data_IF_455170080175
#
_entry.id   IF_455170080175
#
_cell.length_a   1.000
_cell.length_b   1.000
_cell.length_c   1.000
_cell.angle_alpha   90.00
_cell.angle_beta   90.00
_cell.angle_gamma   90.00
#
_symmetry.space_group_name_H-M   'P 1'
#
loop_
_entity.id
_entity.type
_entity.pdbx_description
1 polymer ?
#
# COMPACT_ATOMS: atom_id res chain seq x y z
N UNK A 1 16.46 -31.82 1.80
CA UNK A 1 16.26 -31.19 2.63
C UNK A 1 14.67 -31.08 3.48
N UNK A 2 14.19 -31.59 4.48
CA UNK A 2 13.16 -30.98 4.41
C UNK A 2 12.54 -29.77 4.71
N UNK A 3 11.55 -29.30 3.59
CA UNK A 3 11.11 -27.50 4.57
C UNK A 3 9.51 -27.64 5.62
N UNK A 4 10.35 -26.52 6.97
CA UNK A 4 9.80 -26.86 7.95
C UNK A 4 8.79 -25.59 7.63
N UNK A 5 7.82 -25.47 7.37
CA UNK A 5 6.66 -24.56 7.68
C UNK A 5 6.11 -24.59 8.60
N UNK A 6 5.94 -23.42 9.70
CA UNK A 6 5.22 -23.44 11.14
C UNK A 6 3.97 -23.17 10.69
N UNK A 7 3.30 -22.49 9.38
CA UNK A 7 1.88 -22.34 9.70
C UNK A 7 1.47 -23.75 8.88
N UNK A 8 2.23 -24.25 8.10
CA UNK A 8 1.45 -25.38 7.86
C UNK A 8 1.26 -26.58 8.87
N UNK A 9 2.56 -26.75 9.93
CA UNK A 9 2.56 -27.82 10.68
C UNK A 9 1.08 -27.07 11.65
N UNK A 10 1.42 -25.78 12.08
CA UNK A 10 0.39 -25.38 12.88
C UNK A 10 -1.12 -25.72 12.65
N UNK A 11 -1.46 -25.68 11.52
CA UNK A 11 -2.84 -25.86 11.27
C UNK A 11 -3.31 -27.53 10.50
N UNK A 12 -2.45 -28.15 10.37
CA UNK A 12 -2.16 -29.62 10.14
C UNK A 12 -2.83 -30.11 11.92
N UNK A 13 -2.27 -29.27 12.99
CA UNK A 13 -1.62 -29.79 14.47
C UNK A 13 -3.44 -29.70 14.89
N UNK A 14 -4.26 -28.82 14.48
CA UNK A 14 -5.26 -28.40 14.43
C UNK A 14 -6.69 -28.64 13.62
N UNK A 15 -6.29 -29.24 12.81
CA UNK A 15 -7.21 -29.70 11.08
C UNK A 15 -8.14 -28.92 10.87
N UNK A 16 -6.92 -27.46 10.49
CA UNK A 16 -7.67 -26.07 10.08
C UNK A 16 -7.33 -26.60 8.36
N UNK A 17 -8.41 -26.49 7.64
CA UNK A 17 -8.27 -26.69 6.12
C UNK A 17 -6.85 -25.04 5.59
N UNK A 18 -6.56 -25.08 4.69
CA UNK A 18 -5.52 -24.03 3.74
C UNK A 18 -6.82 -23.31 3.30
N UNK A 19 -7.53 -23.17 2.00
CA UNK A 19 -8.58 -22.89 1.89
C UNK A 19 -9.55 -22.29 2.63
N UNK A 20 -10.27 -23.10 3.40
CA UNK A 20 -10.91 -22.59 5.16
C UNK A 20 -10.31 -21.26 5.36
N UNK A 21 -9.11 -21.29 5.67
CA UNK A 21 -8.20 -20.17 6.18
C UNK A 21 -7.89 -19.33 5.49
N UNK A 22 -8.30 -19.33 3.95
CA UNK A 22 -7.90 -18.35 3.42
C UNK A 22 -9.50 -17.72 2.86
N UNK A 23 -10.70 -18.59 2.75
CA UNK A 23 -11.95 -17.65 2.85
C UNK A 23 -12.23 -17.25 3.99
N UNK A 24 -12.36 -17.36 5.05
CA UNK A 24 -12.49 -16.62 6.66
C UNK A 24 -11.58 -15.26 6.19
N UNK A 25 -10.11 -15.36 5.94
CA UNK A 25 -9.39 -13.89 5.48
C UNK A 25 -10.45 -13.28 4.45
N UNK A 26 -10.40 -13.14 3.58
CA UNK A 26 -11.31 -12.75 2.52
C UNK A 26 -13.02 -12.34 2.57
N UNK A 27 -13.39 -13.32 3.69
CA UNK A 27 -14.79 -12.83 3.49
C UNK A 27 -15.18 -12.06 5.23
N UNK A 28 -14.32 -12.01 6.31
CA UNK A 28 -13.87 -11.07 6.78
C UNK A 28 -13.18 -9.80 6.85
N UNK A 29 -12.64 -9.67 5.79
CA UNK A 29 -11.99 -8.41 5.27
C UNK A 29 -12.98 -7.51 4.64
N UNK A 30 -13.07 -6.44 5.89
CA UNK A 30 -14.41 -5.08 5.68
C UNK A 30 -13.49 -4.59 4.58
N UNK A 31 -14.35 -4.11 3.70
CA UNK A 31 -13.87 -3.38 2.81
C UNK A 31 -15.15 -2.00 2.48
N UNK A 32 -14.86 -0.99 2.30
CA UNK A 32 -15.73 0.09 2.20
C UNK A 32 -16.81 -0.10 1.15
N UNK A 33 -18.61 0.34 1.30
CA UNK A 33 -19.35 0.42 0.24
C UNK A 33 -18.75 1.22 -0.75
N UNK A 34 -19.52 0.55 -2.35
CA UNK A 34 -18.77 0.67 -2.94
C UNK A 34 -19.41 2.38 -3.51
N UNK A 35 -20.61 2.83 -3.50
CA UNK A 35 -21.34 3.70 -3.37
C UNK A 35 -20.79 5.29 -3.02
N UNK A 36 -20.13 4.66 -1.71
CA UNK A 36 -19.25 5.38 -0.86
C UNK A 36 -17.72 5.66 -1.48
N UNK A 37 -17.11 4.84 -1.77
CA UNK A 37 -16.09 4.78 -2.48
C UNK A 37 -16.21 5.80 -3.71
N UNK A 38 -17.08 5.94 -4.57
CA UNK A 38 -17.10 6.53 -6.02
C UNK A 38 -17.28 7.84 -5.79
N UNK A 39 -18.03 8.46 -4.86
CA UNK A 39 -17.88 10.04 -4.16
C UNK A 39 -16.56 10.25 -3.81
N UNK A 40 -16.04 8.75 -2.77
CA UNK A 40 -14.56 9.53 -2.19
C UNK A 40 -13.86 9.63 -3.24
N UNK A 41 -13.39 8.68 -4.05
CA UNK A 41 -12.52 8.53 -4.58
C UNK A 41 -11.99 9.62 -5.99
N UNK A 42 -13.42 10.48 -6.89
CA UNK A 42 -13.53 12.01 -6.85
C UNK A 42 -13.35 12.83 -6.12
N UNK A 43 -13.69 13.06 -5.03
CA UNK A 43 -12.67 14.10 -3.95
C UNK A 43 -11.94 13.96 -4.26
N UNK A 44 -11.29 13.13 -3.98
CA UNK A 44 -9.95 12.96 -3.31
C UNK A 44 -9.22 13.44 -4.71
N UNK A 45 -9.82 12.82 -6.10
CA UNK A 45 -8.94 13.14 -7.47
C UNK A 45 -8.76 14.93 -7.37
N UNK A 46 -10.33 15.09 -6.79
CA UNK A 46 -10.35 17.14 -7.24
C UNK A 46 -9.82 17.50 -6.16
N UNK A 47 -9.41 17.06 -4.37
CA UNK A 47 -8.34 17.44 -4.27
C UNK A 47 -6.82 17.87 -4.70
N UNK A 48 -6.26 16.87 -5.18
CA UNK A 48 -5.08 16.54 -5.92
C UNK A 48 -4.88 17.74 -6.73
N UNK A 49 -6.21 17.41 -7.75
CA UNK A 49 -5.92 18.12 -8.88
C UNK A 49 -6.25 19.75 -8.71
N UNK A 50 -6.98 20.17 -7.66
CA UNK A 50 -6.80 21.74 -6.89
C UNK A 50 -6.21 22.22 -5.90
N UNK A 51 -4.76 21.68 -5.73
CA UNK A 51 -4.01 21.73 -4.62
C UNK A 51 -4.75 22.03 -3.65
N UNK A 52 -5.61 21.20 -2.53
CA UNK A 52 -6.08 20.25 -1.84
C UNK A 52 -5.12 19.71 -0.63
N UNK A 53 -5.48 19.67 0.61
CA UNK A 53 -4.71 18.54 1.17
C UNK A 53 -4.80 17.50 1.19
N UNK A 54 -3.77 16.95 1.40
CA UNK A 54 -3.84 15.48 0.86
C UNK A 54 -2.64 14.80 1.51
N UNK A 55 -2.35 13.72 1.99
CA UNK A 55 -1.34 12.82 2.70
C UNK A 55 -0.93 11.83 2.17
N UNK A 56 0.80 11.26 2.51
CA UNK A 56 0.77 10.31 1.59
C UNK A 56 2.11 9.64 3.03
N UNK A 57 1.89 8.54 2.62
CA UNK A 57 3.32 7.51 3.97
C UNK A 57 4.85 8.00 4.13
N UNK A 58 5.11 8.28 5.10
CA UNK A 58 6.54 8.75 5.09
C UNK A 58 7.77 8.02 3.98
N UNK A 59 8.98 8.30 3.46
CA UNK A 59 9.75 7.86 2.98
C UNK A 59 11.06 7.80 3.37
N UNK A 60 11.79 6.61 3.03
CA UNK A 60 13.21 6.74 3.68
C UNK A 60 13.28 5.83 5.23
N UNK A 61 14.39 5.83 6.10
CA UNK A 61 14.79 6.14 7.21
C UNK A 61 13.90 7.37 7.68
N UNK A 62 13.40 7.34 9.55
CA UNK A 62 13.00 7.96 9.76
C UNK A 62 11.59 9.68 8.73
N UNK A 63 11.80 8.85 7.56
CA UNK A 63 10.64 9.72 6.43
C UNK A 63 11.67 10.64 5.77
N UNK A 64 12.74 11.08 6.09
CA UNK A 64 13.80 11.93 5.78
C UNK A 64 13.47 12.10 3.70
N UNK A 65 13.37 11.44 3.38
CA UNK A 65 13.34 11.28 1.93
C UNK A 65 11.60 11.76 1.61
N UNK A 66 10.83 11.92 2.70
CA UNK A 66 9.59 12.02 2.23
C UNK A 66 8.93 13.80 1.02
N UNK A 67 10.00 14.87 1.15
CA UNK A 67 10.10 15.91 0.82
C UNK A 67 10.74 15.53 -0.36
N UNK A 68 11.16 14.26 -1.23
CA UNK A 68 11.60 13.84 -2.66
C UNK A 68 9.70 13.89 -2.95
N UNK A 69 9.04 13.26 -2.90
CA UNK A 69 7.96 12.96 -3.63
C UNK A 69 6.76 13.98 -3.02
N UNK A 70 7.15 14.91 -1.94
CA UNK A 70 6.14 16.02 -1.61
C UNK A 70 6.54 16.85 -2.73
N UNK A 71 7.97 17.48 -3.68
CA UNK A 71 8.39 18.32 -4.25
C UNK A 71 7.77 17.93 -5.68
N UNK A 72 7.75 16.45 -6.07
CA UNK A 72 7.46 15.52 -7.58
C UNK A 72 5.99 16.32 -7.44
N UNK A 73 5.24 15.91 -6.25
CA UNK A 73 3.80 16.23 -6.76
C UNK A 73 3.43 17.49 -7.09
N UNK A 74 4.27 18.29 -6.19
CA UNK A 74 4.18 19.73 -6.75
C UNK A 74 4.16 19.83 -8.20
N UNK A 75 5.31 19.99 -8.60
CA UNK A 75 5.75 19.36 -10.05
C UNK A 75 4.69 19.13 -11.07
N UNK A 76 4.26 17.63 -10.35
CA UNK A 76 3.31 17.23 -11.54
C UNK A 76 1.85 17.95 -11.36
N UNK A 77 1.24 18.49 -9.99
CA UNK A 77 0.13 18.61 -10.03
C UNK A 77 -0.23 19.99 -9.42
N UNK A 78 0.92 20.76 -9.63
CA UNK A 78 0.93 21.87 -8.80
C UNK A 78 0.26 22.41 -7.37
N UNK A 79 -0.03 20.84 -7.07
CA UNK A 79 -0.38 20.39 -5.38
C UNK A 79 1.11 20.46 -4.38
N UNK A 80 1.18 21.88 -3.22
CA UNK A 80 1.76 22.30 -2.23
C UNK A 80 1.35 21.91 -1.06
N UNK A 81 0.13 21.04 -0.77
CA UNK A 81 -0.70 20.65 0.11
C UNK A 81 -0.57 19.24 0.08
N UNK A 82 0.24 18.85 -0.09
CA UNK A 82 0.89 17.39 0.15
C UNK A 82 1.47 17.33 1.43
N UNK A 83 1.19 16.46 2.48
CA UNK A 83 1.99 16.49 3.70
C UNK A 83 1.82 14.70 4.24
N UNK A 84 3.32 14.38 4.60
CA UNK A 84 3.41 13.09 5.59
C UNK A 84 2.28 12.76 6.75
N UNK A 85 1.36 11.76 6.68
CA UNK A 85 0.94 11.55 7.58
C UNK A 85 1.77 10.99 9.04
N UNK A 86 1.22 11.45 9.87
CA UNK A 86 2.00 11.23 11.03
C UNK A 86 2.28 9.94 11.94
N UNK A 87 1.76 9.00 11.29
CA UNK A 87 1.16 7.72 12.13
C UNK A 87 1.64 6.77 10.73
N UNK A 88 1.38 7.03 9.10
CA UNK A 88 1.92 6.44 8.26
C UNK A 88 0.43 5.99 8.13
N UNK A 89 -0.71 5.96 8.97
CA UNK A 89 -2.08 5.46 9.02
C UNK A 89 -3.53 5.99 9.55
N UNK A 90 -2.70 7.46 9.92
CA UNK A 90 -3.94 8.47 10.57
C UNK A 90 -4.86 8.02 9.31
N UNK A 91 -4.68 8.74 8.35
CA UNK A 91 -5.59 9.03 7.53
C UNK A 91 -6.65 7.90 6.60
N UNK A 92 -5.47 6.78 6.37
CA UNK A 92 -6.12 5.66 5.95
C UNK A 92 -7.28 5.36 7.35
N UNK A 93 -7.31 5.29 8.33
CA UNK A 93 -7.78 4.90 9.57
C UNK A 93 -9.28 5.78 9.65
N UNK A 94 -8.78 7.52 9.27
CA UNK A 94 -10.07 8.05 9.46
C UNK A 94 -10.64 7.68 8.52
N UNK A 95 -10.85 7.32 7.20
CA UNK A 95 -11.40 7.36 6.19
C UNK A 95 -12.58 6.02 5.87
N UNK A 96 -11.83 5.14 6.29
CA UNK A 96 -12.25 3.40 5.92
C UNK A 96 -13.95 3.70 7.35
N UNK A 97 -12.95 4.09 8.91
CA UNK A 97 -13.96 4.14 10.01
C UNK A 97 -15.30 5.21 9.57
N UNK A 98 -14.90 6.07 8.99
CA UNK A 98 -16.15 7.12 8.22
C UNK A 98 -16.86 6.33 7.13
N UNK A 99 -16.29 5.65 6.44
CA UNK A 99 -17.01 4.45 5.21
C UNK A 99 -17.76 3.32 5.71
N UNK A 100 -17.21 3.07 6.38
CA UNK A 100 -17.75 1.68 7.62
C UNK A 100 -18.73 1.71 8.45
N UNK A 101 -18.27 2.75 9.58
CA UNK A 101 -18.77 3.08 10.22
C UNK A 101 -18.16 2.19 11.41
N UNK A 102 -16.83 1.66 11.05
CA UNK A 102 -16.00 0.55 12.40
C UNK A 102 -15.34 1.60 13.10
N UNK A 103 -15.44 1.75 14.20
CA UNK A 103 -14.04 1.98 15.12
C UNK A 103 -13.33 1.51 15.68
N UNK A 104 -11.81 1.51 15.44
CA UNK A 104 -11.10 0.54 16.87
C UNK A 104 -11.36 0.52 18.34
N UNK A 105 -10.96 -0.52 18.17
CA UNK A 105 -11.41 -0.58 20.19
C UNK A 105 -12.51 -0.05 20.83
N UNK A 106 -13.69 -0.11 19.67
CA UNK A 106 -14.92 0.52 20.39
C UNK A 106 -16.03 -0.82 19.51
N UNK A 107 -16.33 -0.86 18.64
CA UNK A 107 -16.98 -1.71 17.70
C UNK A 107 -16.18 -2.54 16.99
N UNK A 108 -14.50 -2.21 16.70
CA UNK A 108 -13.85 -3.30 16.00
C UNK A 108 -12.54 -3.28 16.67
N UNK A 109 -12.39 -5.14 16.82
CA UNK A 109 -11.19 -5.43 17.98
C UNK A 109 -10.65 -6.70 16.64
N UNK A 110 -9.23 -6.69 17.02
CA UNK A 110 -8.05 -7.51 16.36
C UNK A 110 -8.13 -7.34 14.93
N UNK A 111 -8.69 -5.95 14.13
CA UNK A 111 -8.56 -5.54 12.78
C UNK A 111 -7.53 -4.93 12.58
N UNK A 112 -6.85 -4.63 11.24
CA UNK A 112 -6.09 -3.71 10.71
C UNK A 112 -6.12 -2.86 10.02
N UNK A 113 -5.58 -1.79 9.06
CA UNK A 113 -6.00 -0.41 8.55
C UNK A 113 -4.53 -1.60 7.66
N UNK A 114 -5.25 -1.94 6.63
CA UNK A 114 -4.07 -2.42 4.92
C UNK A 114 -4.88 -1.49 3.93
N UNK A 115 -3.33 -1.41 3.01
CA UNK A 115 -3.50 -0.87 1.78
C UNK A 115 -3.58 -2.21 0.52
N UNK A 116 -4.84 -2.40 0.06
CA UNK A 116 -4.79 -3.37 -0.74
C UNK A 116 -3.64 -3.65 -1.72
N UNK A 117 -3.54 -2.89 -2.60
CA UNK A 117 -2.76 -3.07 -3.97
C UNK A 117 -1.16 -2.22 -3.39
N UNK A 118 -0.87 -1.96 -1.97
CA UNK A 118 -0.22 -1.04 -1.64
C UNK A 118 0.49 0.51 -2.15
N UNK A 119 1.42 0.74 -2.75
CA UNK A 119 1.81 2.40 -3.15
C UNK A 119 1.18 3.63 -2.55
N UNK A 120 1.65 3.07 -1.03
CA UNK A 120 0.96 3.92 0.12
C UNK A 120 2.01 5.52 0.32
N UNK A 121 2.91 5.61 -0.84
CA UNK A 121 3.89 7.22 -1.30
C UNK A 121 3.05 7.42 -2.17
N UNK A 122 2.04 7.16 -2.90
CA UNK A 122 1.44 7.35 -4.26
C UNK A 122 0.51 8.72 -3.49
N UNK A 123 0.24 9.87 -4.11
CA UNK A 123 -0.61 10.74 -3.92
C UNK A 123 -1.98 10.38 -3.89
N UNK A 124 -2.22 9.13 -5.23
CA UNK A 124 -3.70 8.50 -5.29
C UNK A 124 -4.18 7.58 -4.79
N UNK A 125 -2.63 6.71 -4.01
CA UNK A 125 -3.40 5.70 -3.57
C UNK A 125 -3.50 5.62 -2.08
N UNK A 126 -2.87 6.40 -1.27
CA UNK A 126 -2.64 5.89 0.25
C UNK A 126 -4.06 6.41 1.03
N UNK A 127 -4.64 7.72 0.70
CA UNK A 127 -6.16 8.50 1.12
C UNK A 127 -7.20 7.51 0.13
N UNK A 128 -6.84 6.50 -1.35
CA UNK A 128 -7.94 6.07 -2.03
C UNK A 128 -8.88 5.35 -1.44
N UNK A 129 -10.24 5.32 -0.52
CA UNK A 129 -11.34 4.11 -0.27
C UNK A 129 -10.86 2.85 -0.71
N UNK A 130 -10.77 2.69 -2.06
CA UNK A 130 -11.03 1.45 -2.51
C UNK A 130 -9.57 0.87 -2.85
N UNK A 131 -8.57 1.35 -2.21
CA UNK A 131 -7.13 0.78 -1.54
C UNK A 131 -7.12 0.72 -0.37
N UNK A 132 -7.93 0.55 0.56
CA UNK A 132 -8.41 0.73 2.16
C UNK A 132 -8.98 -0.34 2.47
N UNK A 133 -8.33 -1.46 2.93
CA UNK A 133 -9.27 -2.42 3.90
C UNK A 133 -9.06 -2.72 5.11
N UNK A 134 -9.92 -3.09 6.27
CA UNK A 134 -9.83 -3.76 7.85
C UNK A 134 -9.46 -5.35 7.41
N UNK A 135 -8.55 -5.54 7.50
CA UNK A 135 -7.99 -6.81 8.01
C UNK A 135 -7.49 -7.78 8.75
N UNK A 136 -8.70 -8.80 8.83
CA UNK A 136 -8.54 -9.68 10.68
C UNK A 136 -6.68 -9.71 10.91
N UNK A 137 -6.40 -9.04 11.86
CA UNK A 137 -4.95 -9.24 12.65
C UNK A 137 -4.51 -11.09 12.24
N UNK A 138 -5.61 -11.68 12.61
CA UNK A 138 -5.15 -13.22 12.28
C UNK A 138 -4.29 -14.06 11.09
N UNK A 139 -5.04 -12.89 10.21
CA UNK A 139 -4.17 -12.86 8.89
C UNK A 139 -3.14 -12.02 8.17
N UNK A 140 -2.64 -11.35 9.08
CA UNK A 140 -1.53 -10.51 9.70
C UNK A 140 -0.71 -11.33 8.79
N UNK A 141 -0.10 -12.88 9.26
CA UNK A 141 1.04 -13.26 8.88
C UNK A 141 1.17 -13.60 7.19
N UNK A 142 -0.26 -14.10 6.94
CA UNK A 142 -0.14 -14.25 5.36
C UNK A 142 -0.18 -12.82 4.27
N UNK A 143 0.22 -11.69 4.64
CA UNK A 143 -0.30 -10.58 4.27
C UNK A 143 1.33 -9.19 4.78
N UNK A 144 1.70 -10.25 5.49
CA UNK A 144 3.02 -9.38 6.29
C UNK A 144 4.46 -9.49 5.08
N UNK A 145 5.01 -8.56 5.61
CA UNK A 145 6.19 -8.64 4.94
C UNK A 145 7.54 -9.46 5.44
N UNK A 146 7.28 -10.12 6.37
CA UNK A 146 8.16 -10.82 6.92
C UNK A 146 7.64 -12.01 6.37
N UNK A 147 6.70 -12.32 5.91
CA UNK A 147 6.34 -13.70 5.41
C UNK A 147 6.87 -14.11 4.60
N UNK A 148 7.54 -15.56 4.08
CA UNK A 148 7.63 -15.90 2.83
C UNK A 148 7.14 -17.41 2.88
N UNK A 149 6.86 -18.40 1.63
CA UNK A 149 6.45 -19.43 1.27
C UNK A 149 5.51 -19.72 0.65
N UNK A 150 4.45 -20.31 0.16
CA UNK A 150 3.51 -20.23 -0.96
C UNK A 150 2.33 -20.14 -0.63
N UNK A 151 1.96 -20.73 1.14
CA UNK A 151 0.86 -19.95 1.53
C UNK A 151 0.12 -18.58 1.41
N UNK A 152 1.42 -17.52 2.05
CA UNK A 152 1.04 -16.18 1.90
C UNK A 152 0.71 -15.68 0.47
N UNK A 153 1.37 -16.20 -0.27
CA UNK A 153 1.11 -16.21 -1.95
C UNK A 153 0.40 -16.20 -2.64
N UNK A 154 0.09 -17.37 -2.26
CA UNK A 154 -1.38 -17.80 -2.94
C UNK A 154 -2.94 -17.28 -2.37
N UNK A 155 -2.47 -17.22 -0.90
CA UNK A 155 -3.52 -15.94 -0.12
C UNK A 155 -3.32 -14.47 -0.99
N UNK A 156 -2.21 -13.71 -0.59
CA UNK A 156 -2.09 -12.53 -1.89
C UNK A 156 -2.92 -12.46 -3.16
N UNK A 157 -2.88 -13.29 -3.93
CA UNK A 157 -3.37 -13.80 -5.31
C UNK A 157 -4.62 -13.75 -5.34
N UNK A 158 -5.12 -14.70 -3.98
CA UNK A 158 -6.59 -14.83 -3.93
C UNK A 158 -7.59 -13.66 -3.47
N UNK A 159 -6.90 -12.44 -2.53
CA UNK A 159 -7.04 -11.58 -1.63
C UNK A 159 -7.30 -10.11 -2.80
N UNK A 160 -6.16 -10.61 -3.64
CA UNK A 160 -6.19 -9.03 -4.92
C UNK A 160 -6.99 -9.60 -5.93
N UNK A 161 -7.46 -10.83 -6.34
CA UNK A 161 -8.37 -10.91 -7.26
C UNK A 161 -9.41 -10.83 -7.02
N UNK A 162 -9.82 -10.94 -5.80
CA UNK A 162 -11.31 -10.68 -5.06
C UNK A 162 -11.39 -9.03 -4.58
N UNK A 163 -10.33 -8.37 -4.68
CA UNK A 163 -10.49 -7.27 -4.27
C UNK A 163 -10.11 -6.44 -5.49
N UNK A 164 -9.80 -7.01 -6.97
CA UNK A 164 -9.74 -6.54 -8.29
C UNK A 164 -10.95 -6.85 -9.03
N UNK A 165 -11.83 -7.31 -8.66
CA UNK A 165 -13.24 -8.08 -9.03
C UNK A 165 -13.86 -6.61 -8.84
N UNK A 166 -14.08 -6.50 -7.01
CA UNK A 166 -15.16 -5.16 -6.79
C UNK A 166 -14.63 -4.04 -6.91
N UNK A 167 -13.46 -3.53 -7.03
CA UNK A 167 -12.83 -2.00 -7.30
C UNK A 167 -12.36 -2.03 -8.85
N UNK A 168 -12.89 -2.56 -10.09
CA UNK A 168 -12.43 -2.97 -11.03
C UNK A 168 -12.51 -1.91 -12.04
N UNK A 169 -13.56 -0.63 -11.56
CA UNK A 169 -14.06 0.53 -12.16
C UNK A 169 -13.19 1.51 -11.22
N UNK A 170 -12.12 1.68 -10.45
CA UNK A 170 -11.39 2.41 -9.99
C UNK A 170 -10.16 2.31 -9.64
N UNK A 171 -9.73 1.00 -10.10
CA UNK A 171 -8.72 0.16 -10.57
C UNK A 171 -8.40 0.74 -12.47
N UNK A 172 -9.11 0.68 -13.17
CA UNK A 172 -9.59 0.68 -14.78
C UNK A 172 -9.17 2.94 -14.03
N UNK A 173 -9.64 3.13 -13.84
CA UNK A 173 -9.46 5.05 -13.94
C UNK A 173 -8.73 5.56 -13.25
N UNK A 174 -7.76 4.51 -12.06
CA UNK A 174 -6.30 5.00 -12.22
C UNK A 174 -5.30 4.65 -12.95
N UNK A 175 -6.11 3.54 -13.20
CA UNK A 175 -4.59 3.04 -14.24
C UNK A 175 -4.44 3.63 -15.51
N UNK A 176 -5.89 4.39 -16.23
CA UNK A 176 -6.04 5.38 -17.31
C UNK A 176 -5.25 6.89 -16.65
N UNK A 177 -5.72 7.58 -15.56
CA UNK A 177 -4.63 8.60 -14.84
C UNK A 177 -3.44 8.44 -14.83
N UNK A 178 -2.94 7.29 -14.40
CA UNK A 178 -1.38 6.98 -14.37
C UNK A 178 -0.68 6.99 -15.62
N UNK A 179 -1.44 6.31 -16.24
CA UNK A 179 -0.34 6.48 -17.73
C UNK A 179 -0.48 7.08 -18.70
N UNK A 180 -1.02 8.65 -18.39
CA UNK A 180 -0.76 9.71 -19.13
C UNK A 180 0.74 10.05 -19.70
N UNK A 181 0.98 10.33 -20.92
CA UNK A 181 2.13 11.02 -21.01
C UNK A 181 2.71 11.73 -20.15
N UNK A 182 1.72 12.81 -20.01
CA UNK A 182 2.15 14.39 -18.88
C UNK A 182 3.11 14.08 -17.75
N UNK A 183 2.30 12.83 -16.87
CA UNK A 183 3.01 12.09 -15.90
C UNK A 183 4.17 11.58 -15.83
N UNK A 184 4.19 10.92 -17.19
CA UNK A 184 5.39 9.92 -17.03
C UNK A 184 6.82 11.27 -17.56
N UNK A 185 6.45 11.92 -18.39
CA UNK A 185 7.08 13.19 -19.34
C UNK A 185 7.89 13.77 -17.91
N UNK A 186 6.84 14.35 -16.74
CA UNK A 186 6.94 15.05 -15.87
C UNK A 186 7.71 14.59 -14.70
N UNK A 187 7.99 13.08 -14.27
CA UNK A 187 8.77 12.33 -13.72
C UNK A 187 9.82 12.52 -14.14
N UNK A 188 10.52 11.95 -15.37
CA UNK A 188 11.15 11.75 -16.24
C UNK A 188 12.30 13.37 -16.05
N UNK A 189 11.17 14.64 -16.50
CA UNK A 189 12.13 15.72 -16.10
C UNK A 189 12.34 16.14 -14.96
N UNK A 190 11.82 16.11 -13.78
CA UNK A 190 11.81 16.33 -12.62
C UNK A 190 13.07 15.18 -12.02
N UNK A 191 13.52 14.19 -12.49
CA UNK A 191 14.05 12.98 -11.92
C UNK A 191 15.89 13.90 -12.40
N UNK A 192 15.66 14.54 -13.52
CA UNK A 192 16.76 15.20 -14.41
C UNK A 192 17.28 15.98 -14.05
N UNK A 193 16.19 17.09 -13.46
CA UNK A 193 16.33 18.55 -12.51
C UNK A 193 17.10 18.17 -11.40
N UNK A 194 16.81 17.43 -10.62
CA UNK A 194 17.14 16.98 -9.19
C UNK A 194 18.23 15.90 -9.55
N UNK A 195 18.73 15.34 -10.98
CA UNK A 195 19.97 14.92 -10.82
C UNK A 195 21.24 15.94 -11.10
N UNK A 196 20.63 17.46 -12.02
CA UNK A 196 21.49 18.28 -12.43
C UNK A 196 21.53 19.64 -11.08
N UNK A 197 21.16 19.44 -10.60
CA UNK A 197 20.69 20.45 -8.97
C UNK A 197 21.45 19.79 -7.92
N UNK A 198 21.51 18.20 -7.79
CA UNK A 198 21.88 17.57 -6.53
C UNK A 198 23.10 16.56 -6.83
N UNK A 199 23.37 16.30 -8.14
CA UNK A 199 24.09 15.32 -8.91
C UNK A 199 23.33 13.96 -8.66
N UNK A 200 24.08 12.90 -9.29
CA UNK A 200 23.56 11.49 -8.98
C UNK A 200 23.62 10.49 -8.04
N UNK A 201 23.18 11.05 -6.63
CA UNK A 201 23.48 10.11 -5.64
C UNK A 201 22.49 8.97 -5.62
N UNK A 202 23.12 7.96 -4.66
CA UNK A 202 22.70 7.07 -4.57
C UNK A 202 21.13 7.11 -3.82
N UNK A 203 20.78 8.29 -3.34
CA UNK A 203 19.36 8.53 -2.76
C UNK A 203 18.36 8.75 -4.56
N UNK A 204 19.23 10.08 -5.07
CA UNK A 204 18.40 10.00 -6.10
C UNK A 204 17.63 8.84 -6.92
N UNK A 205 19.40 8.30 -7.39
CA UNK A 205 18.90 6.94 -8.00
C UNK A 205 17.63 5.31 -7.53
N UNK A 206 18.08 5.91 -6.11
CA UNK A 206 16.87 4.96 -5.42
C UNK A 206 15.61 5.30 -5.66
N UNK A 207 15.37 6.72 -5.50
CA UNK A 207 13.86 7.56 -5.59
C UNK A 207 12.98 7.40 -7.25
N UNK A 208 14.40 7.51 -8.12
CA UNK A 208 14.27 7.42 -8.90
C UNK A 208 13.22 5.76 -9.98
N UNK A 209 14.28 4.52 -9.05
CA UNK A 209 13.75 3.51 -8.81
C UNK A 209 12.17 3.75 -8.07
N UNK A 210 11.83 4.13 -7.15
CA UNK A 210 11.10 3.62 -6.30
C UNK A 210 9.74 4.29 -6.87
N UNK A 211 10.11 5.92 -7.58
CA UNK A 211 8.80 6.33 -7.70
C UNK A 211 8.36 5.68 -9.31
N UNK A 212 8.98 4.92 -9.94
CA UNK A 212 8.77 4.21 -11.36
C UNK A 212 7.56 3.03 -10.87
N UNK A 213 7.82 2.27 -9.55
CA UNK A 213 7.24 1.61 -8.93
C UNK A 213 5.68 1.79 -8.60
N UNK A 214 6.32 3.07 -7.63
CA UNK A 214 4.97 3.60 -7.00
C UNK A 214 4.37 4.29 -7.63
N UNK A 215 4.37 5.33 -9.00
CA UNK A 215 3.55 5.78 -9.84
C UNK A 215 3.33 5.04 -11.29
N UNK A 216 3.09 3.48 -10.91
CA UNK A 216 2.76 2.67 -11.74
C UNK A 216 0.75 2.03 -11.92
N UNK A 217 0.76 1.58 -12.95
CA UNK A 217 -0.53 0.81 -13.18
C UNK A 217 -0.35 -0.28 -12.30
N UNK A 218 -1.60 -0.43 -11.65
CA UNK A 218 -2.02 -1.62 -10.48
C UNK A 218 -2.26 -2.82 -11.75
N UNK A 219 -1.22 -3.87 -11.56
CA UNK A 219 -1.72 -5.42 -12.85
C UNK A 219 -3.16 -5.49 -12.34
N UNK A 220 -4.30 -5.77 -12.78
CA UNK A 220 -5.33 -6.94 -12.80
C UNK A 220 -4.75 -7.87 -13.24
N UNK A 221 -4.90 -8.97 -12.55
CA UNK A 221 -4.43 -10.30 -12.91
C UNK A 221 -6.02 -10.83 -13.80
N UNK A 222 -5.46 -10.70 -15.04
CA UNK A 222 -5.54 -11.22 -16.44
C UNK A 222 -4.38 -12.55 -16.36
N UNK A 223 -5.69 -13.80 -16.64
CA UNK A 223 -5.38 -15.24 -16.76
C UNK A 223 -4.06 -15.53 -16.58
N UNK A 224 -3.10 -16.28 -15.90
CA UNK A 224 -1.97 -17.49 -16.12
C UNK A 224 -1.44 -17.08 -17.31
N UNK A 225 -0.04 -16.08 -16.93
CA UNK A 225 1.01 -16.62 -17.47
C UNK A 225 2.63 -15.37 -17.13
N UNK A 226 2.37 -15.27 -16.28
CA UNK A 226 3.67 -14.39 -15.84
C UNK A 226 4.06 -14.68 -13.81
N UNK A 227 4.84 -15.72 -14.03
CA UNK A 227 5.87 -15.72 -12.43
C UNK A 227 5.89 -14.22 -12.39
N UNK A 228 5.02 -14.04 -11.13
CA UNK A 228 4.84 -13.16 -10.15
C UNK A 228 6.30 -13.22 -9.23
N UNK A 229 7.58 -12.42 -9.48
CA UNK A 229 8.48 -11.98 -8.54
C UNK A 229 7.66 -10.75 -7.93
N UNK A 230 7.10 -10.90 -6.49
CA UNK A 230 6.46 -9.76 -5.98
C UNK A 230 7.59 -8.52 -5.89
N UNK A 231 7.62 -7.10 -5.98
CA UNK A 231 8.55 -6.31 -6.21
C UNK A 231 8.85 -6.05 -4.41
N UNK A 232 9.06 -7.14 -3.63
CA UNK A 232 9.40 -7.06 -2.74
C UNK A 232 10.99 -7.14 -2.12
N UNK A 233 11.76 -5.78 -2.91
CA UNK A 233 13.20 -5.64 -2.33
C UNK A 233 13.48 -4.52 -1.10
N UNK A 234 13.67 -5.27 0.04
CA UNK A 234 14.84 -5.17 1.07
C UNK A 234 14.44 -3.44 1.32
N UNK A 235 13.64 -3.39 2.43
CA UNK A 235 13.56 -2.24 3.40
C UNK A 235 15.27 -2.71 4.23
N UNK A 236 16.07 -1.24 4.25
CA UNK A 236 17.33 -1.88 4.75
C UNK A 236 16.98 -2.21 6.18
N UNK A 237 17.30 -2.80 6.80
CA UNK A 237 17.61 -3.48 8.36
C UNK A 237 18.15 -1.99 8.98
N UNK A 238 17.33 -1.52 9.74
CA UNK A 238 17.87 -0.89 10.79
C UNK A 238 17.39 -2.08 12.13
N UNK A 239 17.93 -2.98 12.89
CA UNK A 239 18.28 -3.69 14.09
C UNK A 239 17.56 -2.38 15.07
N UNK A 240 16.51 -2.87 15.73
CA UNK A 240 16.57 -2.37 16.81
C UNK A 240 17.69 -2.33 17.84
N UNK A 241 17.91 -1.09 18.47
CA UNK A 241 19.16 -1.34 19.35
C UNK A 241 18.47 -2.01 20.72
N UNK A 242 18.71 -3.08 21.25
CA UNK A 242 17.98 -3.97 22.04
C UNK A 242 18.29 -2.54 23.23
N UNK A 243 17.31 -2.00 23.87
CA UNK A 243 17.11 -1.16 25.39
C UNK A 243 17.69 -2.49 26.29
N UNK A 244 18.96 -2.33 26.89
CA UNK A 244 19.00 -2.87 27.85
C UNK A 244 18.84 -2.02 29.10
N UNK A 245 17.48 -2.63 29.57
CA UNK A 245 17.20 -2.18 31.28
C UNK A 245 16.06 -3.31 32.06
N UNK A 246 16.63 -4.50 32.54
CA UNK A 246 16.32 -5.01 33.42
C UNK A 246 17.43 -5.03 34.34
N UNK A 247 17.42 -3.77 35.44
CA UNK A 247 17.94 -3.97 36.66
C UNK A 247 16.83 -2.72 37.47
N UNK A 248 15.80 -3.66 38.34
CA UNK A 248 16.06 -3.98 39.74
C UNK A 248 14.96 -4.92 39.85
#
# INVERSE_FOLDING_TARGET
MEILDSYERFMAKFNIDKDDMYQFGISETILPPIDLVAQNWEELKKRIFNNGAVKIRGYGCDAKGTELYIVLYKHLFNNANVKKDATNNIEPQKIISMLTGYKRNRNLFNYQVSHIFGKTKNIFLFEAPWNIALVPKIIDPFTGHETKGIWPKEYQEKFLSYSSEIYKEFIDDYNQLISSAEISEGIAKHIDDLKKQEGATREILQFEKDVMVELSTIRQSLNNDAVVQPAYKRYNKCEPKMMETLRK
#
